data_IF_721229459979
#
_entry.id   IF_721229459979
#
_cell.length_a   1.000
_cell.length_b   1.000
_cell.length_c   1.000
_cell.angle_alpha   90.00
_cell.angle_beta   90.00
_cell.angle_gamma   90.00
#
_symmetry.space_group_name_H-M   'P 1'
#
loop_
_entity.id
_entity.type
_entity.pdbx_description
1 polymer ?
#
# COMPACT_ATOMS: atom_id res chain seq x y z
N UNK A 1 -3.12 -20.96 23.62
CA UNK A 1 -3.04 -21.49 22.47
C UNK A 1 -2.71 -20.64 21.12
N UNK A 2 -3.36 -19.62 20.97
CA UNK A 2 -2.35 -18.84 18.94
C UNK A 2 -1.13 -18.35 19.36
N UNK A 3 -0.64 -17.97 20.54
CA UNK A 3 0.52 -17.03 21.01
C UNK A 3 1.99 -18.46 21.25
N UNK A 4 1.44 -19.55 21.28
CA UNK A 4 1.88 -20.54 21.86
C UNK A 4 2.71 -21.39 21.03
N UNK A 5 1.80 -21.16 19.35
CA UNK A 5 2.07 -21.57 17.74
C UNK A 5 3.00 -20.55 17.52
N UNK A 6 3.97 -19.58 17.86
CA UNK A 6 4.44 -18.74 17.27
C UNK A 6 3.99 -17.88 16.26
N UNK A 7 2.41 -17.86 16.69
CA UNK A 7 1.43 -16.64 15.68
C UNK A 7 1.97 -15.27 16.07
N UNK A 8 2.53 -14.70 15.09
CA UNK A 8 3.03 -12.82 15.40
C UNK A 8 4.40 -12.93 14.73
N UNK A 9 5.41 -14.52 15.12
CA UNK A 9 6.38 -14.20 14.92
C UNK A 9 7.14 -13.92 13.71
N UNK A 10 8.21 -13.73 13.04
CA UNK A 10 8.65 -13.25 12.01
C UNK A 10 8.36 -14.43 10.89
N UNK A 11 8.39 -15.24 10.89
CA UNK A 11 8.46 -16.29 10.46
C UNK A 11 6.57 -16.90 9.98
N UNK A 12 6.20 -16.72 10.73
CA UNK A 12 4.65 -16.81 11.03
C UNK A 12 3.81 -15.20 11.10
N UNK A 13 4.10 -14.36 10.32
CA UNK A 13 3.10 -13.21 10.82
C UNK A 13 2.00 -13.11 10.62
N UNK A 14 1.06 -12.78 11.75
CA UNK A 14 -0.58 -12.21 11.33
C UNK A 14 -1.03 -11.75 10.19
N UNK A 15 -1.50 -12.04 9.42
CA UNK A 15 -2.25 -11.50 8.48
C UNK A 15 -2.90 -10.01 8.78
N UNK A 16 -3.19 -8.86 8.55
CA UNK A 16 -3.41 -7.90 9.09
C UNK A 16 -4.81 -7.62 8.31
N UNK A 17 -5.69 -7.48 9.29
CA UNK A 17 -7.12 -7.21 8.42
C UNK A 17 -7.44 -8.33 7.54
N UNK A 18 -6.84 -9.80 7.83
CA UNK A 18 -7.33 -10.98 7.21
C UNK A 18 -6.52 -11.01 5.63
N UNK A 19 -5.57 -9.98 5.28
CA UNK A 19 -5.49 -9.45 3.60
C UNK A 19 -4.20 -10.36 3.61
N UNK A 20 -4.68 -11.29 2.74
CA UNK A 20 -3.25 -12.39 2.75
C UNK A 20 -2.62 -11.89 1.36
N UNK A 21 -1.59 -11.61 1.12
CA UNK A 21 -0.61 -10.96 0.24
C UNK A 21 -0.79 -11.80 -1.20
N UNK A 22 -0.31 -13.33 -0.77
CA UNK A 22 -0.07 -14.05 -2.13
C UNK A 22 -1.68 -14.24 -2.62
N UNK A 23 -2.63 -14.46 -2.19
CA UNK A 23 -4.07 -14.63 -2.54
C UNK A 23 -4.51 -12.89 -3.56
N UNK A 24 -4.33 -11.98 -2.76
CA UNK A 24 -4.51 -10.56 -3.31
C UNK A 24 -3.60 -10.80 -4.47
N UNK A 25 -1.83 -10.48 -4.38
CA UNK A 25 -1.45 -10.80 -5.98
C UNK A 25 -1.76 -11.17 -6.77
N UNK A 26 -2.28 -12.76 -6.40
CA UNK A 26 -2.79 -13.44 -7.90
C UNK A 26 -3.98 -12.91 -8.60
N UNK A 27 -4.54 -12.72 -7.45
CA UNK A 27 -6.02 -12.16 -7.84
C UNK A 27 -6.05 -10.67 -9.22
N UNK A 28 -5.32 -9.63 -8.55
CA UNK A 28 -4.41 -8.62 -9.08
C UNK A 28 -3.82 -8.96 -10.79
N UNK A 29 -3.29 -10.27 -10.67
CA UNK A 29 -2.57 -10.82 -11.61
C UNK A 29 -3.49 -11.31 -13.04
N UNK A 30 -4.40 -12.35 -12.60
CA UNK A 30 -5.11 -12.92 -12.98
C UNK A 30 -6.29 -11.81 -13.45
N UNK A 31 -7.06 -10.73 -13.09
CA UNK A 31 -7.50 -9.83 -13.76
C UNK A 31 -7.25 -8.98 -14.65
N UNK A 32 -5.68 -8.85 -14.27
CA UNK A 32 -4.77 -7.70 -15.36
C UNK A 32 -4.58 -6.01 -14.43
N UNK A 33 -5.11 -6.68 -13.19
CA UNK A 33 -5.69 -5.04 -12.59
C UNK A 33 -4.68 -4.26 -11.41
N UNK A 34 -4.47 -3.80 -11.22
CA UNK A 34 -3.56 -2.78 -10.18
C UNK A 34 -4.55 -3.49 -8.81
N UNK A 35 -3.58 -3.84 -7.96
CA UNK A 35 -4.02 -3.80 -6.57
C UNK A 35 -4.17 -2.50 -5.59
N UNK A 36 -5.65 -1.92 -5.36
CA UNK A 36 -6.35 -1.21 -4.61
C UNK A 36 -6.75 -1.25 -3.12
N UNK A 37 -5.68 -0.56 -1.83
CA UNK A 37 -6.66 -1.16 -0.64
C UNK A 37 -7.59 -1.23 -0.20
N UNK A 38 -8.62 -1.86 0.23
CA UNK A 38 -10.03 -1.25 0.95
C UNK A 38 -9.95 -1.11 1.85
N UNK A 39 -8.85 -1.48 2.83
CA UNK A 39 -8.54 -0.97 4.19
C UNK A 39 -7.77 -0.10 4.32
N UNK A 40 -7.07 0.28 3.51
CA UNK A 40 -6.56 1.89 3.28
C UNK A 40 -6.47 2.57 2.11
N UNK A 41 -7.82 3.01 1.40
CA UNK A 41 -8.01 3.64 0.17
C UNK A 41 -7.48 4.60 -0.04
N UNK A 42 -6.90 5.36 -0.94
CA UNK A 42 -6.35 6.31 -1.91
C UNK A 42 -7.12 7.58 -1.46
N UNK A 43 -7.62 7.88 -0.52
CA UNK A 43 -8.70 9.11 -0.02
C UNK A 43 -8.38 9.65 1.09
N UNK A 44 -8.72 10.90 1.62
CA UNK A 44 -8.47 11.77 2.68
C UNK A 44 -8.83 11.11 4.03
N UNK A 45 -9.71 10.44 4.21
CA UNK A 45 -9.65 9.40 5.60
C UNK A 45 -8.02 8.88 5.68
N UNK A 46 -7.21 8.54 4.78
CA UNK A 46 -5.96 7.56 4.92
C UNK A 46 -4.91 8.68 5.05
N UNK A 47 -5.23 9.94 4.94
CA UNK A 47 -4.27 11.24 4.81
C UNK A 47 -4.15 11.65 6.56
N UNK A 48 -5.16 11.34 7.43
CA UNK A 48 -4.82 11.52 8.62
C UNK A 48 -6.50 12.38 8.94
N UNK A 49 -6.06 12.78 10.46
CA UNK A 49 -7.67 13.40 11.56
C UNK A 49 -7.02 15.28 11.29
N UNK A 50 -7.61 16.07 11.69
CA UNK A 50 -7.38 17.41 11.67
C UNK A 50 -7.09 18.30 10.98
N UNK A 51 -5.36 18.40 11.23
CA UNK A 51 -4.87 18.96 10.18
C UNK A 51 -4.33 18.40 9.02
N UNK A 52 -4.37 17.06 9.10
CA UNK A 52 -4.74 16.41 7.86
C UNK A 52 -5.65 15.83 6.99
N UNK A 53 -6.55 16.29 7.64
CA UNK A 53 -8.74 15.93 7.71
C UNK A 53 -9.04 16.29 6.24
N UNK A 54 -10.07 16.40 5.92
CA UNK A 54 -10.37 16.77 4.23
C UNK A 54 -10.88 18.53 4.33
N UNK A 55 -10.29 19.31 5.29
CA UNK A 55 -11.04 20.79 5.32
C UNK A 55 -9.40 20.96 5.54
N UNK A 56 -8.68 20.64 5.33
CA UNK A 56 -7.07 21.27 5.95
C UNK A 56 -6.62 21.88 4.57
N UNK A 57 -6.02 22.81 4.71
CA UNK A 57 -4.91 23.14 3.79
C UNK A 57 -4.34 22.54 3.46
N UNK A 58 -3.60 21.74 4.24
CA UNK A 58 -2.46 20.98 3.36
C UNK A 58 -2.74 19.48 3.20
N UNK A 59 -4.11 18.74 2.34
CA UNK A 59 -3.86 18.24 2.18
C UNK A 59 -4.70 17.77 1.20
N UNK A 60 -5.26 19.34 0.39
CA UNK A 60 -5.81 19.98 -0.50
C UNK A 60 -4.88 20.01 -1.58
N UNK A 61 -5.50 19.47 -2.41
CA UNK A 61 -4.99 18.63 -4.20
C UNK A 61 -3.84 17.56 -4.05
N UNK A 62 -3.69 16.87 -2.63
CA UNK A 62 -3.08 15.74 -2.71
C UNK A 62 -3.36 14.72 -3.79
N UNK A 63 -2.08 13.98 -4.75
CA UNK A 63 -2.93 13.23 -5.62
C UNK A 63 -1.60 11.78 -5.32
N UNK A 64 -2.58 10.92 -5.49
CA UNK A 64 -2.13 9.02 -5.05
C UNK A 64 -1.29 8.59 -6.26
N UNK A 65 -0.14 8.63 -6.12
CA UNK A 65 0.60 8.55 -7.32
C UNK A 65 1.71 7.07 -6.70
N UNK A 66 1.58 5.96 -7.71
CA UNK A 66 2.34 4.80 -7.92
C UNK A 66 3.45 5.39 -7.88
N UNK A 67 4.79 4.43 -7.49
CA UNK A 67 5.90 4.54 -7.67
C UNK A 67 6.28 3.97 -9.17
N UNK A 68 6.23 4.58 -10.09
CA UNK A 68 6.74 3.87 -11.79
C UNK A 68 7.68 3.23 -11.12
N UNK A 69 8.17 1.49 -11.45
CA UNK A 69 8.83 1.14 -11.39
C UNK A 69 10.31 1.44 -12.03
N UNK A 70 11.02 2.28 -11.28
CA UNK A 70 12.48 3.26 -12.04
C UNK A 70 12.59 2.08 -12.89
N UNK A 71 12.63 1.88 -14.07
CA UNK A 71 13.20 1.62 -15.05
C UNK A 71 14.73 2.24 -14.99
N UNK A 72 15.75 1.94 -14.86
CA UNK A 72 16.99 1.77 -14.63
C UNK A 72 17.52 2.90 -15.71
N UNK A 73 17.00 3.28 -16.41
CA UNK A 73 17.36 4.30 -17.49
C UNK A 73 17.69 5.87 -17.36
N UNK A 74 18.14 6.40 -16.25
CA UNK A 74 18.99 7.67 -16.62
C UNK A 74 20.40 7.44 -15.64
N UNK A 75 21.31 6.19 -16.40
CA UNK A 75 23.10 6.62 -17.22
C UNK A 75 22.72 6.74 -18.68
N UNK A 76 23.42 7.60 -18.87
CA UNK A 76 24.06 8.21 -20.08
C UNK A 76 22.67 9.34 -20.16
N UNK A 77 23.33 10.43 -20.81
CA UNK A 77 25.13 11.05 -20.69
C UNK A 77 24.84 12.83 -20.58
N UNK A 78 26.06 13.05 -19.93
CA UNK A 78 26.12 14.58 -19.76
C UNK A 78 27.60 14.59 -20.37
N UNK A 79 28.03 14.50 -20.92
CA UNK A 79 29.59 15.01 -21.92
C UNK A 79 29.47 16.48 -21.86
#
# INVERSE_FOLDING_TARGET
RAREEGEGSNDNAIPFNKQDFQTLRRECLESGKLFSDPSFPADWNSLGYNELGRYSSKTRGVEWKRPKVRTLSQCEEDS
#
